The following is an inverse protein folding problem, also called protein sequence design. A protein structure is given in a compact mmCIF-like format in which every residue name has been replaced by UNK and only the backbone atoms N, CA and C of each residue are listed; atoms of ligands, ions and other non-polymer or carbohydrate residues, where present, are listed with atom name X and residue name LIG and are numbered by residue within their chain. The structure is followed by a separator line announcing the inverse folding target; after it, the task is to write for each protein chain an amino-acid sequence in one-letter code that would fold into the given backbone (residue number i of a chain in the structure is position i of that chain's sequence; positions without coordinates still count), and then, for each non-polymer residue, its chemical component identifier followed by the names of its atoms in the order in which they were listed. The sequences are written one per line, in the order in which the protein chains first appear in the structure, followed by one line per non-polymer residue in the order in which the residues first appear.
data_IF_236820979572
#
_entry.id   IF_236820979572
#
_cell.length_a   1.000
_cell.length_b   1.000
_cell.length_c   1.000
_cell.angle_alpha   90.00
_cell.angle_beta   90.00
_cell.angle_gamma   90.00
#
_symmetry.space_group_name_H-M   'P 1'
#
loop_
_entity.id
_entity.type
_entity.pdbx_description
1 polymer ?
#
# COMPACT_ATOMS: atom_id res chain seq x y z
N UNK A 1 -24.37 -7.33 3.92
CA UNK A 1 -24.06 -6.74 2.72
C UNK A 1 -25.04 -7.24 1.78
N UNK A 2 -26.26 -7.58 1.75
CA UNK A 2 -27.34 -7.61 1.05
C UNK A 2 -28.07 -6.05 1.10
N UNK A 3 -27.81 -4.86 2.51
CA UNK A 3 -28.59 -3.77 2.24
C UNK A 3 -26.93 -2.83 1.67
N UNK A 4 -25.96 -2.83 2.14
CA UNK A 4 -24.75 -1.64 1.72
C UNK A 4 -24.28 -2.09 0.51
N UNK A 5 -24.41 -3.60 -0.04
CA UNK A 5 -23.16 -4.14 -1.14
C UNK A 5 -23.40 -3.05 -2.33
N UNK A 6 -25.33 -3.22 -2.76
CA UNK A 6 -25.17 -2.01 -3.92
C UNK A 6 -24.46 -1.03 -3.95
N UNK A 7 -24.94 -0.37 -3.09
CA UNK A 7 -24.25 1.45 -2.30
C UNK A 7 -22.70 1.64 -2.69
N UNK A 8 -22.22 0.29 -1.85
CA UNK A 8 -20.74 0.50 -1.74
C UNK A 8 -19.85 0.14 -3.52
N UNK A 9 -20.69 -1.16 -4.09
CA UNK A 9 -20.02 -1.37 -5.67
C UNK A 9 -20.32 0.30 -6.61
N UNK A 10 -21.49 0.36 -6.42
CA UNK A 10 -22.02 2.02 -6.80
C UNK A 10 -20.69 3.14 -6.87
N UNK A 11 -20.02 2.90 -5.50
CA UNK A 11 -19.61 4.52 -4.96
C UNK A 11 -17.93 4.11 -5.98
N UNK A 12 -17.65 2.43 -6.03
CA UNK A 12 -16.35 2.22 -6.41
C UNK A 12 -16.34 2.42 -7.75
N UNK A 13 -17.51 2.11 -8.53
CA UNK A 13 -17.71 2.29 -9.75
C UNK A 13 -17.99 4.04 -10.38
N UNK A 14 -18.22 4.99 -9.73
CA UNK A 14 -18.15 6.21 -9.43
C UNK A 14 -17.00 6.56 -10.08
N UNK A 15 -16.19 6.18 -8.62
CA UNK A 15 -14.47 6.59 -8.97
C UNK A 15 -13.53 6.27 -9.79
N UNK A 16 -14.17 5.13 -10.46
CA UNK A 16 -13.41 4.96 -11.72
C UNK A 16 -13.71 5.32 -12.99
N UNK A 17 -14.91 5.88 -12.80
CA UNK A 17 -15.42 6.63 -13.98
C UNK A 17 -14.95 8.11 -13.80
N UNK A 18 -14.95 8.42 -12.81
CA UNK A 18 -14.14 10.36 -11.81
C UNK A 18 -13.46 9.86 -11.02
N UNK A 19 -11.89 9.82 -11.29
CA UNK A 19 -11.26 9.73 -10.19
C UNK A 19 -10.82 10.82 -9.36
N UNK A 20 -11.76 12.04 -9.65
CA UNK A 20 -11.91 13.40 -8.81
C UNK A 20 -12.73 13.07 -7.90
N UNK A 21 -13.77 12.16 -7.88
CA UNK A 21 -14.71 11.93 -6.75
C UNK A 21 -14.50 11.25 -5.63
N UNK A 22 -13.21 10.32 -5.50
CA UNK A 22 -12.29 10.20 -4.23
C UNK A 22 -12.58 10.84 -3.27
N UNK A 23 -12.15 12.16 -3.80
CA UNK A 23 -12.19 13.00 -2.40
C UNK A 23 -13.24 13.21 -1.51
N UNK A 24 -14.37 12.62 -1.73
CA UNK A 24 -15.52 12.56 -1.21
C UNK A 24 -15.07 11.45 0.06
N UNK A 25 -14.24 10.67 0.48
CA UNK A 25 -14.02 9.77 1.21
C UNK A 25 -12.30 9.50 1.55
N UNK A 26 -11.65 10.76 1.45
CA UNK A 26 -10.61 10.82 1.44
C UNK A 26 -9.64 11.90 2.24
N UNK A 27 -10.88 12.04 3.28
CA UNK A 27 -10.56 12.69 4.58
C UNK A 27 -9.80 11.36 5.36
N UNK A 28 -8.75 11.84 6.33
CA UNK A 28 -8.10 10.87 7.41
C UNK A 28 -8.32 11.48 8.77
N UNK A 29 -8.27 10.99 9.50
CA UNK A 29 -7.39 11.17 10.72
C UNK A 29 -5.80 10.63 10.67
N UNK A 30 -5.09 11.75 11.66
CA UNK A 30 -3.55 11.78 11.49
C UNK A 30 -3.58 11.34 12.97
N UNK A 31 -2.92 9.80 13.37
CA UNK A 31 -2.57 9.47 14.89
C UNK A 31 -1.11 9.13 14.77
N UNK A 32 -0.43 9.84 16.03
CA UNK A 32 1.05 9.62 16.12
C UNK A 32 1.18 8.01 17.10
N UNK A 33 1.62 7.43 16.98
CA UNK A 33 2.11 6.31 17.30
C UNK A 33 3.42 6.13 17.98
N UNK A 34 3.37 5.61 19.55
CA UNK A 34 5.38 5.53 19.30
C UNK A 34 5.85 4.29 18.66
N UNK A 35 7.37 4.90 18.06
CA UNK A 35 8.47 3.63 17.88
C UNK A 35 9.08 2.79 18.80
N UNK A 36 9.57 3.42 19.75
CA UNK A 36 9.94 3.02 21.25
C UNK A 36 9.30 3.62 22.56
N UNK A 37 9.96 2.61 23.61
CA UNK A 37 8.85 2.70 24.93
C UNK A 37 9.30 4.47 25.40
N UNK A 38 10.58 4.63 25.54
CA UNK A 38 10.92 5.52 25.87
C UNK A 38 11.18 6.89 25.18
N UNK A 39 10.30 7.72 25.04
CA UNK A 39 9.96 9.07 23.88
C UNK A 39 10.64 9.84 24.40
N UNK A 40 12.03 10.48 23.91
CA UNK A 40 12.72 11.67 24.43
C UNK A 40 12.19 13.05 23.14
N UNK A 41 11.64 12.80 22.41
CA UNK A 41 11.63 13.76 21.00
C UNK A 41 10.53 12.96 20.19
N UNK A 42 9.62 14.04 19.11
CA UNK A 42 8.69 13.64 18.49
C UNK A 42 8.96 13.08 17.33
N UNK A 43 10.48 12.86 17.28
CA UNK A 43 10.98 11.93 16.34
C UNK A 43 11.17 10.86 15.85
N UNK A 44 10.69 10.05 17.06
CA UNK A 44 10.21 9.13 17.75
C UNK A 44 9.18 8.39 17.68
N UNK A 45 8.17 9.28 17.09
CA UNK A 45 6.60 9.09 16.59
C UNK A 45 6.84 8.68 14.94
N UNK A 46 5.77 7.48 14.84
CA UNK A 46 5.22 7.05 13.75
C UNK A 46 4.05 7.91 13.51
N UNK A 47 4.20 8.65 12.22
CA UNK A 47 2.25 9.18 11.85
C UNK A 47 2.06 7.66 10.98
N UNK A 48 0.27 7.51 11.93
CA UNK A 48 -0.29 7.03 11.05
C UNK A 48 -1.72 7.65 10.50
N UNK A 49 -1.89 7.52 9.07
CA UNK A 49 -3.50 8.19 8.42
C UNK A 49 -4.14 6.92 8.74
N UNK A 50 -5.31 7.59 9.83
CA UNK A 50 -6.62 6.37 9.78
C UNK A 50 -7.59 7.03 8.65
N UNK A 51 -7.58 6.40 7.57
CA UNK A 51 -8.01 6.33 6.15
C UNK A 51 -9.67 6.06 6.51
N UNK A 52 -10.67 6.67 5.76
CA UNK A 52 -12.21 5.95 5.47
C UNK A 52 -11.88 4.17 5.11
N UNK A 53 -12.53 3.26 5.24
CA UNK A 53 -12.90 1.75 4.94
C UNK A 53 -13.43 1.94 3.24
N UNK A 54 -14.27 2.70 2.52
CA UNK A 54 -14.24 2.80 1.36
C UNK A 54 -12.98 3.45 0.74
N UNK A 55 -12.27 4.39 0.84
CA UNK A 55 -10.89 4.74 0.19
C UNK A 55 -9.78 3.59 0.33
N UNK A 56 -10.02 2.54 1.79
CA UNK A 56 -9.07 1.51 1.72
C UNK A 56 -9.47 0.52 0.85
N UNK A 57 -10.64 0.07 0.29
CA UNK A 57 -11.21 -0.87 -0.01
C UNK A 57 -10.59 -0.32 -1.69
N UNK A 58 -10.77 1.07 -1.92
CA UNK A 58 -10.61 1.35 -3.34
C UNK A 58 -8.84 1.00 -3.85
N UNK A 59 -8.89 1.71 -2.59
CA UNK A 59 -6.84 1.33 -3.19
C UNK A 59 -6.42 -0.09 -2.64
N UNK A 60 -7.41 -0.89 -2.08
CA UNK A 60 -7.00 -2.16 -2.25
C UNK A 60 -7.37 -3.08 -4.32
N UNK A 61 -8.51 -2.45 -4.42
CA UNK A 61 -9.10 -2.69 -6.11
C UNK A 61 -7.95 -2.39 -6.93
N UNK A 62 -7.51 -0.87 -7.09
CA UNK A 62 -6.47 -0.43 -7.65
C UNK A 62 -5.52 -1.31 -7.28
N UNK A 63 -4.82 -1.82 -6.07
CA UNK A 63 -3.61 -2.29 -6.33
C UNK A 63 -3.73 -3.84 -6.95
N UNK A 64 -4.85 -4.14 -6.94
CA UNK A 64 -4.70 -5.44 -7.25
C UNK A 64 -4.75 -5.96 -9.24
N UNK A 65 -5.38 -4.20 -9.73
CA UNK A 65 -5.31 -3.95 -10.61
C UNK A 65 -3.95 -3.48 -11.56
N UNK A 66 -2.94 -2.75 -10.42
CA UNK A 66 -1.42 -2.39 -10.71
C UNK A 66 -0.72 -4.20 -10.43
N UNK A 67 -0.62 -5.31 -9.99
CA UNK A 67 -0.80 -6.35 -9.84
C UNK A 67 -0.03 -7.12 -11.14
N UNK A 68 -0.88 -7.08 -12.17
CA UNK A 68 -0.54 -7.67 -13.58
C UNK A 68 0.00 -7.19 -14.17
N UNK A 69 0.57 -5.49 -13.85
CA UNK A 69 1.53 -5.07 -14.66
C UNK A 69 3.05 -5.28 -13.76
N UNK A 70 2.86 -4.80 -12.78
CA UNK A 70 3.89 -4.64 -11.77
C UNK A 70 5.41 -5.62 -12.27
N UNK A 71 5.38 -6.51 -12.64
CA UNK A 71 6.58 -7.28 -13.22
C UNK A 71 7.06 -6.69 -14.12
N UNK A 72 6.43 -5.89 -15.20
CA UNK A 72 7.00 -5.04 -16.29
C UNK A 72 7.35 -3.65 -16.26
N UNK A 73 6.87 -2.97 -15.02
CA UNK A 73 6.98 -1.76 -14.83
C UNK A 73 8.89 -1.38 -13.50
N UNK A 74 9.17 -2.54 -12.93
CA UNK A 74 9.77 -2.20 -11.90
C UNK A 74 10.99 -3.59 -11.85
N UNK A 75 12.33 -3.09 -11.12
CA UNK A 75 13.52 -3.34 -11.82
C UNK A 75 13.46 -4.98 -11.45
N UNK A 76 14.08 -6.23 -11.96
CA UNK A 76 14.44 -7.83 -11.50
C UNK A 76 14.52 -7.81 -10.01
N UNK A 77 15.42 -6.74 -9.52
CA UNK A 77 16.83 -6.63 -8.19
C UNK A 77 15.26 -6.15 -7.03
N UNK A 78 14.12 -5.84 -7.74
CA UNK A 78 13.34 -5.16 -6.84
C UNK A 78 12.55 -6.31 -5.98
N UNK A 79 12.44 -6.86 -4.85
CA UNK A 79 12.22 -7.92 -4.36
C UNK A 79 11.28 -7.60 -3.81
N UNK A 80 10.96 -6.45 -3.02
CA UNK A 80 9.78 -6.33 -1.54
C UNK A 80 8.81 -5.96 -2.45
N UNK A 81 7.39 -6.40 -1.82
CA UNK A 81 6.11 -6.23 -2.15
C UNK A 81 5.90 -6.69 -3.22
N UNK A 82 6.47 -7.19 -3.96
CA UNK A 82 5.90 -7.87 -5.57
C UNK A 82 5.76 -9.44 -5.54
N UNK A 83 4.63 -9.84 -5.93
CA UNK A 83 4.42 -11.57 -5.86
C UNK A 83 5.28 -11.96 -6.28
N UNK A 84 5.99 -12.98 -5.46
CA UNK A 84 6.32 -14.23 -5.86
C UNK A 84 7.82 -13.87 -5.87
N UNK A 85 8.11 -12.51 -5.28
CA UNK A 85 10.02 -11.77 -5.12
C UNK A 85 10.14 -11.75 -3.03
N UNK A 86 11.18 -11.93 -2.80
CA UNK A 86 11.36 -12.51 -1.72
C UNK A 86 12.76 -12.09 -0.79
N UNK A 87 12.59 -10.75 -0.19
CA UNK A 87 13.68 -9.81 0.66
C UNK A 87 14.67 -11.24 0.41
N UNK A 88 15.13 -12.35 0.62
CA UNK A 88 15.65 -13.40 0.55
C UNK A 88 16.78 -13.63 -0.43
N UNK A 89 15.76 -13.05 -1.73
CA UNK A 89 16.32 -13.30 -3.34
C UNK A 89 17.47 -12.40 -3.49
N UNK A 90 17.53 -10.90 -2.72
CA UNK A 90 18.19 -9.72 -2.82
C UNK A 90 19.35 -10.72 -1.82
N UNK A 91 19.53 -11.04 -0.60
CA UNK A 91 20.46 -11.38 0.19
C UNK A 91 21.34 -12.76 -0.46
N UNK A 92 20.57 -13.79 -1.79
CA UNK A 92 21.23 -14.81 -1.81
C UNK A 92 22.20 -13.98 -3.26
N UNK A 93 21.22 -13.40 -4.14
CA UNK A 93 22.31 -12.39 -4.99
C UNK A 93 23.69 -11.62 -4.66
N UNK A 94 23.07 -11.00 -3.74
CA UNK A 94 24.39 -9.81 -2.74
C UNK A 94 25.34 -10.74 -2.31
N UNK A 95 24.89 -12.38 -1.44
CA UNK A 95 25.87 -13.50 -1.71
C UNK A 95 27.02 -13.91 -2.65
N UNK A 96 26.68 -14.13 -3.67
CA UNK A 96 27.09 -14.43 -4.83
C UNK A 96 27.95 -13.85 -5.60
N UNK A 97 27.30 -12.08 -5.31
CA UNK A 97 28.17 -10.69 -6.25
C UNK A 97 29.39 -11.30 -5.45
N UNK A 98 29.42 -10.94 -3.83
CA UNK A 98 30.49 -10.88 -3.21
C UNK A 98 31.55 -11.85 -2.87
N UNK A 99 30.58 -13.05 -3.37
CA UNK A 99 31.64 -14.22 -3.99
C UNK A 99 32.55 -14.89 -4.97
N UNK A 100 31.63 -13.90 -5.90
CA UNK A 100 32.47 -13.41 -7.39
C UNK A 100 33.56 -12.56 -7.94
N UNK A 101 33.74 -12.04 -6.69
CA UNK A 101 34.48 -10.77 -6.54
C UNK A 101 35.76 -11.09 -6.35
#
# INVERSE_FOLDING_TARGET
WSIIGPSYCSLIHEFEEDPNKIVVVNDTFIILIPKLDNMSSLQHMRSIRLCNVSYKVFTKVLSHWLRSIMNDLIDPNQCSFIRNRHSSDNTIITQEVVHSM
#
